data_IF_426525549819
#
_entry.id   IF_426525549819
#
_cell.length_a   1.000
_cell.length_b   1.000
_cell.length_c   1.000
_cell.angle_alpha   90.00
_cell.angle_beta   90.00
_cell.angle_gamma   90.00
#
_symmetry.space_group_name_H-M   'P 1'
#
loop_
_entity.id
_entity.type
_entity.pdbx_description
1 polymer ?
#
# COMPACT_ATOMS: atom_id res chain seq x y z
N UNK A 1 -40.23 -19.84 57.45
CA UNK A 1 -38.21 -19.74 56.77
C UNK A 1 -38.11 -20.04 55.53
N UNK A 2 -39.16 -21.03 54.64
CA UNK A 2 -38.91 -21.81 53.56
C UNK A 2 -39.14 -21.10 51.97
N UNK A 3 -39.25 -20.10 51.94
CA UNK A 3 -39.44 -19.41 50.74
C UNK A 3 -38.90 -18.41 50.03
N UNK A 4 -37.15 -18.27 50.77
CA UNK A 4 -36.38 -17.21 50.67
C UNK A 4 -35.04 -17.79 50.21
N UNK A 5 -35.03 -18.86 50.06
CA UNK A 5 -34.03 -19.87 49.68
C UNK A 5 -33.71 -20.15 48.01
N UNK A 6 -34.53 -19.90 47.12
CA UNK A 6 -34.60 -20.14 46.02
C UNK A 6 -34.65 -18.23 45.10
N UNK A 7 -35.16 -17.68 45.71
CA UNK A 7 -34.87 -16.15 45.58
C UNK A 7 -33.13 -15.82 45.51
N UNK A 8 -32.82 -15.91 47.05
CA UNK A 8 -31.41 -16.03 46.84
C UNK A 8 -30.54 -16.77 45.91
N UNK A 9 -30.60 -18.01 45.92
CA UNK A 9 -29.97 -18.65 44.76
C UNK A 9 -29.99 -18.21 43.13
N UNK A 10 -30.89 -17.61 42.59
CA UNK A 10 -31.41 -16.45 41.61
C UNK A 10 -30.82 -15.50 41.32
N UNK A 11 -30.40 -14.73 42.55
CA UNK A 11 -29.90 -13.38 42.63
C UNK A 11 -28.57 -14.15 42.53
N UNK A 12 -27.52 -14.98 43.02
CA UNK A 12 -26.39 -15.17 42.97
C UNK A 12 -25.87 -15.48 41.88
N UNK A 13 -26.89 -16.88 40.87
CA UNK A 13 -27.03 -16.66 39.82
C UNK A 13 -26.59 -16.18 38.74
N UNK A 14 -27.46 -14.95 38.95
CA UNK A 14 -27.71 -13.84 38.20
C UNK A 14 -26.51 -12.75 38.11
N UNK A 15 -25.25 -12.57 39.55
CA UNK A 15 -24.40 -11.84 39.56
C UNK A 15 -23.35 -12.38 39.11
N UNK A 16 -22.92 -13.44 38.79
CA UNK A 16 -22.33 -14.43 38.38
C UNK A 16 -22.46 -14.61 37.24
N UNK A 17 -23.37 -14.82 36.23
CA UNK A 17 -23.70 -14.29 35.37
C UNK A 17 -23.43 -12.94 34.14
N UNK A 18 -23.69 -12.01 35.69
CA UNK A 18 -23.10 -10.42 34.89
C UNK A 18 -21.18 -10.18 35.17
N UNK A 19 -20.98 -11.46 36.08
CA UNK A 19 -19.40 -10.97 36.09
C UNK A 19 -18.79 -11.55 34.90
N UNK A 20 -18.96 -12.90 34.57
CA UNK A 20 -18.89 -13.58 33.50
C UNK A 20 -18.91 -12.89 32.44
N UNK A 21 -19.50 -11.93 31.96
CA UNK A 21 -19.98 -10.76 31.15
C UNK A 21 -18.92 -9.86 30.92
N UNK A 22 -18.66 -9.03 32.48
CA UNK A 22 -17.81 -8.17 32.29
C UNK A 22 -16.26 -8.66 32.35
N UNK A 23 -15.84 -9.85 32.44
CA UNK A 23 -14.68 -10.55 32.43
C UNK A 23 -14.02 -10.68 31.14
N UNK A 24 -15.02 -10.81 29.91
CA UNK A 24 -15.05 -11.66 28.59
C UNK A 24 -15.13 -10.34 28.08
N UNK A 25 -15.48 -8.92 28.31
CA UNK A 25 -15.36 -8.33 27.73
C UNK A 25 -13.96 -7.13 28.02
N UNK A 26 -13.74 -6.98 29.24
CA UNK A 26 -12.44 -6.69 29.62
C UNK A 26 -11.31 -7.35 29.30
N UNK A 27 -11.05 -8.65 28.70
CA UNK A 27 -10.28 -9.40 28.34
C UNK A 27 -10.65 -8.78 26.71
N UNK A 28 -11.04 -8.71 25.85
CA UNK A 28 -11.53 -9.10 24.30
C UNK A 28 -10.96 -7.20 24.29
N UNK A 29 -11.29 -6.52 25.05
CA UNK A 29 -10.76 -5.04 25.05
C UNK A 29 -9.17 -5.00 25.30
N UNK A 30 -8.53 -5.48 25.80
CA UNK A 30 -7.03 -5.72 26.63
C UNK A 30 -6.68 -6.33 24.92
N UNK A 31 -7.59 -7.11 24.98
CA UNK A 31 -6.14 -8.01 23.17
C UNK A 31 -6.27 -6.92 22.07
N UNK A 32 -7.45 -6.01 21.89
CA UNK A 32 -7.90 -5.06 21.04
C UNK A 32 -6.74 -3.71 20.93
N UNK A 33 -6.51 -3.70 22.45
CA UNK A 33 -5.76 -2.63 22.64
C UNK A 33 -3.81 -2.96 22.37
N UNK A 34 -3.71 -4.54 22.70
CA UNK A 34 -2.50 -4.91 22.40
C UNK A 34 -2.24 -4.69 20.88
N UNK A 35 -3.66 -5.88 20.48
CA UNK A 35 -2.99 -5.61 18.68
C UNK A 35 -2.80 -3.95 17.97
N UNK A 36 -3.76 -3.21 18.68
CA UNK A 36 -3.30 -2.10 17.86
C UNK A 36 -1.86 -1.49 18.05
N UNK A 37 -1.52 -1.33 19.48
CA UNK A 37 -0.26 -1.06 19.95
C UNK A 37 0.70 -1.92 18.88
N UNK A 38 0.43 -2.89 18.75
CA UNK A 38 1.50 -3.83 17.81
C UNK A 38 1.20 -3.68 16.45
N UNK A 39 0.55 -2.78 15.94
CA UNK A 39 0.24 -2.37 14.20
C UNK A 39 1.03 -1.89 13.34
N UNK A 40 1.81 -1.42 14.37
CA UNK A 40 2.80 -0.45 13.31
C UNK A 40 4.21 -1.35 13.41
N UNK A 41 4.53 -1.97 14.34
CA UNK A 41 5.99 -2.46 14.57
C UNK A 41 5.77 -4.40 14.30
N UNK A 42 4.69 -4.59 14.48
CA UNK A 42 4.64 -6.01 14.25
C UNK A 42 3.22 -6.40 13.64
N UNK A 43 2.87 -6.24 12.74
CA UNK A 43 1.89 -6.17 12.18
C UNK A 43 1.08 -7.73 11.56
N UNK A 44 2.23 -8.82 11.75
CA UNK A 44 1.73 -10.16 11.75
C UNK A 44 1.64 -10.59 12.90
N UNK A 45 2.27 -10.12 14.12
CA UNK A 45 1.61 -10.69 15.34
C UNK A 45 0.43 -9.95 15.67
N UNK A 46 0.12 -8.39 15.57
CA UNK A 46 -1.02 -8.14 15.53
C UNK A 46 -2.53 -9.12 14.51
N UNK A 47 -2.02 -9.50 13.55
CA UNK A 47 -3.02 -10.36 12.71
C UNK A 47 -3.49 -11.29 13.41
N UNK A 48 -2.31 -11.87 14.08
CA UNK A 48 -2.33 -13.73 15.13
C UNK A 48 -3.41 -13.11 16.16
N UNK A 49 -3.44 -12.37 16.88
CA UNK A 49 -3.97 -12.15 17.68
C UNK A 49 -5.54 -11.71 17.53
N UNK A 50 -5.66 -10.77 16.61
CA UNK A 50 -7.41 -10.35 15.77
C UNK A 50 -8.01 -11.82 15.29
N UNK A 51 -7.05 -13.04 14.47
CA UNK A 51 -7.84 -14.26 14.20
C UNK A 51 -8.04 -15.01 15.79
N UNK A 52 -7.02 -15.11 16.36
CA UNK A 52 -7.39 -15.89 17.65
C UNK A 52 -8.12 -15.62 18.38
N UNK A 53 -9.01 -14.56 18.46
CA UNK A 53 -10.48 -14.02 18.84
C UNK A 53 -12.00 -14.67 18.79
N UNK A 54 -12.05 -15.95 19.56
CA UNK A 54 -13.44 -16.74 19.09
C UNK A 54 -14.56 -15.98 19.20
N UNK A 55 -15.36 -16.59 18.52
CA UNK A 55 -16.39 -15.58 18.08
C UNK A 55 -16.69 -14.02 18.44
N UNK A 56 -15.85 -13.04 17.71
CA UNK A 56 -16.06 -11.83 17.32
C UNK A 56 -17.48 -11.33 17.50
N UNK A 57 -18.42 -12.14 16.47
CA UNK A 57 -19.88 -11.64 16.23
C UNK A 57 -21.03 -11.63 17.98
N UNK A 58 -20.10 -12.01 18.90
CA UNK A 58 -20.50 -11.81 20.06
C UNK A 58 -20.30 -10.42 20.94
N UNK A 59 -19.14 -10.12 20.51
CA UNK A 59 -18.85 -8.66 21.00
C UNK A 59 -19.72 -8.00 21.05
N UNK A 60 -19.34 -6.72 21.93
CA UNK A 60 -20.56 -5.39 22.12
C UNK A 60 -19.85 -4.68 20.66
N UNK A 61 -20.80 -3.95 20.56
CA UNK A 61 -20.89 -3.43 18.91
C UNK A 61 -19.91 -2.34 18.92
N UNK A 62 -18.83 -1.46 20.16
CA UNK A 62 -18.32 -0.83 19.92
C UNK A 62 -16.91 -1.74 19.90
N UNK A 63 -16.59 -2.88 20.67
CA UNK A 63 -15.22 -3.75 20.77
C UNK A 63 -15.50 -4.56 19.11
N UNK A 64 -16.92 -4.44 18.47
CA UNK A 64 -16.90 -5.11 16.95
C UNK A 64 -16.60 -4.48 15.83
N UNK A 65 -16.93 -3.17 16.51
CA UNK A 65 -16.53 -2.19 15.43
C UNK A 65 -14.71 -1.56 15.24
N UNK A 66 -14.48 -1.90 16.53
CA UNK A 66 -13.15 -1.39 16.51
C UNK A 66 -12.16 -2.67 16.18
N UNK A 67 -12.39 -4.19 16.51
CA UNK A 67 -11.88 -5.16 15.74
C UNK A 67 -12.08 -5.31 14.44
N UNK A 68 -13.26 -5.02 13.46
CA UNK A 68 -13.39 -4.75 12.27
C UNK A 68 -12.24 -3.84 11.90
N UNK A 69 -12.11 -2.60 11.86
CA UNK A 69 -11.23 -1.61 11.84
C UNK A 69 -9.75 -2.73 11.87
N UNK A 70 -9.63 -2.78 13.05
CA UNK A 70 -7.74 -3.54 13.28
C UNK A 70 -7.98 -5.12 12.61
N UNK A 71 -8.80 -5.52 12.32
CA UNK A 71 -8.39 -6.28 11.68
C UNK A 71 -8.56 -6.32 9.94
N UNK A 72 -9.33 -5.21 9.12
CA UNK A 72 -9.18 -5.16 8.09
C UNK A 72 -7.04 -4.41 8.23
N UNK A 73 -6.92 -3.50 8.63
CA UNK A 73 -5.74 -2.81 8.99
C UNK A 73 -4.77 -4.14 8.81
N UNK A 74 -4.82 -4.55 9.61
CA UNK A 74 -3.84 -5.76 9.91
C UNK A 74 -3.55 -6.63 8.33
N UNK A 75 -4.95 -7.01 8.38
CA UNK A 75 -4.87 -8.13 6.72
C UNK A 75 -4.13 -6.78 5.65
N UNK A 76 -4.31 -5.45 5.37
CA UNK A 76 -3.95 -4.83 4.61
C UNK A 76 -2.39 -4.68 4.80
N UNK A 77 -1.94 -4.51 6.27
CA UNK A 77 -0.28 -4.71 6.56
C UNK A 77 0.72 -6.10 6.35
N UNK A 78 -0.43 -6.76 6.10
CA UNK A 78 0.49 -8.00 5.81
C UNK A 78 0.20 -8.73 4.63
N UNK A 79 -0.31 -8.02 3.54
CA UNK A 79 -0.26 -8.15 2.22
C UNK A 79 -1.79 -9.34 1.70
N UNK A 80 -2.45 -9.16 3.00
CA UNK A 80 -3.53 -9.94 2.90
C UNK A 80 -4.97 -9.79 2.17
N UNK A 81 -4.98 -10.43 0.97
CA UNK A 81 -6.05 -10.09 0.10
C UNK A 81 -7.64 -9.47 1.22
N UNK A 82 -8.07 -8.18 0.22
CA UNK A 82 -9.32 -8.14 1.44
C UNK A 82 -10.41 -8.04 -0.18
N UNK A 83 -10.74 -9.14 0.20
CA UNK A 83 -11.86 -9.86 -0.97
C UNK A 83 -13.11 -8.82 -1.18
N UNK A 84 -13.61 -8.20 0.17
CA UNK A 84 -15.19 -7.26 0.33
C UNK A 84 -14.76 -6.56 1.15
N UNK A 85 -15.42 -5.37 1.24
CA UNK A 85 -15.77 -4.18 2.51
C UNK A 85 -16.47 -4.91 3.41
N UNK A 86 -17.69 -6.08 3.52
CA UNK A 86 -18.32 -5.92 4.46
C UNK A 86 -18.00 -6.01 6.33
N UNK A 87 -16.48 -6.22 6.41
CA UNK A 87 -16.16 -6.41 7.23
C UNK A 87 -15.42 -5.01 7.81
N UNK A 88 -14.89 -4.33 6.92
CA UNK A 88 -14.50 -3.06 7.46
C UNK A 88 -15.81 -2.16 7.25
N UNK A 89 -16.87 -2.43 6.53
CA UNK A 89 -18.34 -1.42 6.78
C UNK A 89 -18.51 -1.47 8.24
N UNK A 90 -18.60 -2.33 8.84
CA UNK A 90 -18.89 -2.41 10.10
C UNK A 90 -18.34 -1.62 11.27
N UNK A 91 -17.00 -1.37 11.13
CA UNK A 91 -16.22 -0.34 11.38
C UNK A 91 -17.16 1.32 11.05
N UNK A 92 -17.13 1.62 9.49
CA UNK A 92 -17.72 2.89 8.94
C UNK A 92 -19.41 2.97 9.67
N UNK A 93 -20.17 1.83 9.43
CA UNK A 93 -21.38 2.23 10.20
C UNK A 93 -21.32 2.21 11.40
N UNK A 94 -20.59 1.83 12.38
CA UNK A 94 -20.59 2.93 13.66
C UNK A 94 -19.93 3.83 14.03
N UNK A 95 -19.11 3.81 13.67
CA UNK A 95 -17.83 5.14 13.72
C UNK A 95 -18.58 6.53 13.50
N UNK A 96 -19.61 6.39 12.26
CA UNK A 96 -20.08 7.70 11.47
C UNK A 96 -21.25 7.99 12.21
N UNK A 97 -21.90 7.03 13.25
CA UNK A 97 -23.01 7.58 14.31
C UNK A 97 -22.34 8.09 15.48
N UNK A 98 -21.20 8.03 15.84
CA UNK A 98 -20.37 8.25 17.20
C UNK A 98 -19.32 8.96 16.84
N UNK A 99 -18.73 9.70 18.49
CA UNK A 99 -18.01 11.10 17.75
C UNK A 99 -16.40 10.91 17.73
N UNK A 100 -15.77 9.40 17.51
CA UNK A 100 -14.56 8.77 17.44
C UNK A 100 -14.21 9.13 16.14
N UNK A 101 -13.98 10.34 15.90
CA UNK A 101 -13.34 11.36 14.31
C UNK A 101 -12.30 10.26 14.10
N UNK A 102 -11.22 9.88 14.67
CA UNK A 102 -10.35 9.13 14.18
C UNK A 102 -10.50 7.67 14.01
N UNK A 103 -11.05 6.93 14.50
CA UNK A 103 -11.15 5.60 14.27
C UNK A 103 -12.07 5.87 13.02
N UNK A 104 -12.76 6.65 12.82
CA UNK A 104 -13.36 7.09 11.77
C UNK A 104 -13.17 7.16 10.46
N UNK A 105 -11.93 8.28 10.48
CA UNK A 105 -11.25 8.18 9.06
C UNK A 105 -10.33 7.19 9.33
N UNK A 106 -9.63 6.24 9.45
CA UNK A 106 -9.14 5.08 9.81
C UNK A 106 -10.09 4.56 8.71
N UNK A 107 -11.40 4.04 9.28
CA UNK A 107 -12.10 3.12 8.65
C UNK A 107 -12.74 3.51 7.27
N UNK A 108 -12.81 4.76 6.87
CA UNK A 108 -13.05 4.76 5.46
C UNK A 108 -11.42 5.17 4.97
N UNK A 109 -10.02 5.04 5.17
CA UNK A 109 -8.75 4.72 4.58
C UNK A 109 -8.76 3.29 4.34
N UNK A 110 -9.19 2.35 5.16
CA UNK A 110 -9.19 1.15 4.54
C UNK A 110 -10.50 0.64 3.91
N UNK A 111 -11.56 0.96 4.08
CA UNK A 111 -12.66 1.04 3.15
C UNK A 111 -12.09 1.52 1.80
N UNK A 112 -11.56 2.62 1.76
CA UNK A 112 -10.75 3.03 0.53
C UNK A 112 -9.85 1.80 0.12
N UNK A 113 -8.90 1.14 0.60
CA UNK A 113 -7.97 -0.11 0.62
C UNK A 113 -8.77 -1.25 -0.16
N UNK A 114 -10.04 -1.21 0.13
CA UNK A 114 -10.61 -2.53 -0.34
C UNK A 114 -10.98 -2.27 -1.47
N UNK A 115 -11.55 -1.34 -1.57
CA UNK A 115 -12.23 -0.58 -3.21
C UNK A 115 -10.85 -0.51 -4.26
N UNK A 116 -10.11 0.31 -4.14
CA UNK A 116 -8.50 -0.29 -4.73
C UNK A 116 -8.05 -1.33 -5.12
N UNK A 117 -7.83 -2.47 -4.03
CA UNK A 117 -7.94 -3.78 -4.57
C UNK A 117 -8.90 -4.36 -5.63
N UNK A 118 -10.00 -3.70 -5.01
CA UNK A 118 -11.11 -4.33 -6.15
C UNK A 118 -11.08 -3.41 -8.17
N UNK A 119 -9.93 -2.59 -7.86
CA UNK A 119 -10.11 -1.61 -9.24
C UNK A 119 -11.06 -0.71 -9.18
N UNK A 120 -12.13 -0.56 -8.03
CA UNK A 120 -13.06 0.77 -7.60
C UNK A 120 -12.42 1.91 -7.31
N UNK A 121 -10.92 2.72 -8.55
CA UNK A 121 -10.36 3.79 -7.90
C UNK A 121 -10.96 4.26 -7.70
N UNK A 122 -12.53 4.80 -8.18
CA UNK A 122 -13.49 5.98 -7.98
C UNK A 122 -14.13 6.25 -6.91
N UNK A 123 -14.45 5.28 -6.50
CA UNK A 123 -14.45 4.76 -4.68
C UNK A 123 -13.67 5.14 -3.76
N UNK A 124 -12.45 4.41 -4.27
CA UNK A 124 -11.30 4.55 -3.37
C UNK A 124 -11.00 5.84 -3.02
N UNK A 125 -10.82 6.75 -3.93
CA UNK A 125 -10.60 8.51 -3.53
C UNK A 125 -11.43 8.88 -3.27
N UNK A 126 -13.07 8.81 -2.98
CA UNK A 126 -13.99 9.61 -2.56
C UNK A 126 -13.66 8.91 -1.30
N UNK A 127 -13.32 7.81 -0.72
CA UNK A 127 -12.98 7.39 0.78
C UNK A 127 -11.82 8.04 1.41
N UNK A 128 -10.81 8.02 0.70
CA UNK A 128 -9.54 8.45 0.96
C UNK A 128 -9.83 10.12 1.12
N UNK A 129 -10.62 11.22 0.61
CA UNK A 129 -10.93 12.01 0.63
C UNK A 129 -11.81 12.41 1.73
N UNK A 130 -12.84 11.62 2.17
CA UNK A 130 -13.50 11.49 3.35
C UNK A 130 -12.90 11.17 5.03
N UNK A 131 -11.50 10.33 4.56
CA UNK A 131 -10.38 9.81 5.79
C UNK A 131 -10.28 11.37 5.71
N UNK A 132 -9.26 12.17 5.22
CA UNK A 132 -9.07 13.47 5.19
C UNK A 132 -9.60 14.50 5.98
N UNK A 133 -10.54 14.78 5.77
CA UNK A 133 -11.88 15.27 6.24
C UNK A 133 -11.99 15.21 7.19
N UNK A 134 -12.34 14.18 7.56
CA UNK A 134 -12.75 13.40 8.99
C UNK A 134 -11.82 13.40 10.41
N UNK A 135 -10.10 13.25 9.68
CA UNK A 135 -9.01 13.60 10.84
C UNK A 135 -9.60 14.42 11.88
N UNK A 136 -9.34 14.49 12.82
CA UNK A 136 -8.97 15.58 13.62
C UNK A 136 -7.95 16.60 13.32
N UNK A 137 -8.07 17.80 13.85
CA UNK A 137 -6.70 18.84 13.38
C UNK A 137 -5.95 18.29 14.61
N UNK A 138 -4.70 18.25 13.83
CA UNK A 138 -3.00 17.86 14.93
C UNK A 138 -3.70 16.25 15.28
N UNK A 139 -4.22 15.85 14.50
CA UNK A 139 -4.49 13.76 14.27
C UNK A 139 -3.24 13.09 13.98
N UNK A 140 -3.08 12.08 13.41
CA UNK A 140 -1.65 10.80 13.73
C UNK A 140 -1.31 11.75 11.77
N UNK A 141 0.22 12.65 11.93
CA UNK A 141 -0.13 13.11 10.96
C UNK A 141 0.88 11.88 9.76
N UNK A 142 1.60 10.60 10.26
CA UNK A 142 2.09 9.34 9.44
C UNK A 142 0.76 8.89 8.98
N UNK A 143 -0.51 8.71 9.54
CA UNK A 143 -1.83 8.39 8.78
C UNK A 143 -2.11 9.31 7.99
N UNK A 144 -2.33 10.71 8.04
CA UNK A 144 -2.30 11.51 7.18
C UNK A 144 -1.34 11.72 5.89
N UNK A 145 0.08 11.19 6.34
CA UNK A 145 1.48 11.13 4.71
C UNK A 145 0.71 9.99 4.26
N UNK A 146 0.19 8.98 4.37
CA UNK A 146 0.07 8.23 3.88
C UNK A 146 -1.65 8.15 3.02
N UNK A 147 -2.39 8.49 3.93
CA UNK A 147 -3.45 8.81 2.57
C UNK A 147 -3.18 9.66 1.99
N UNK A 148 -2.59 10.28 1.41
CA UNK A 148 -2.08 11.98 0.21
C UNK A 148 -1.18 10.72 -0.34
N UNK A 149 -0.44 9.48 -0.17
CA UNK A 149 0.42 8.94 -1.02
C UNK A 149 -0.34 8.02 -1.66
N UNK A 150 -1.42 7.67 -0.70
CA UNK A 150 -2.51 6.53 -1.74
C UNK A 150 -3.16 7.22 -2.52
N UNK A 151 -3.79 8.75 -2.45
CA UNK A 151 -3.94 9.21 -3.57
C UNK A 151 -3.67 9.91 -4.88
N UNK A 152 -2.19 10.03 -4.29
CA UNK A 152 -1.54 10.29 -5.57
C UNK A 152 -1.46 8.76 -6.20
N UNK A 153 -0.97 8.31 -5.99
CA UNK A 153 -1.03 6.74 -6.62
C UNK A 153 -2.43 6.33 -7.05
N UNK A 154 -3.67 6.71 -6.77
CA UNK A 154 -5.43 6.70 -7.30
C UNK A 154 -5.07 8.00 -8.42
N UNK A 155 -4.81 8.71 -8.12
CA UNK A 155 -4.82 9.76 -9.44
C UNK A 155 -4.00 9.49 -10.30
N UNK A 156 -2.65 8.94 -10.31
CA UNK A 156 -1.75 8.63 -11.55
C UNK A 156 -2.51 7.66 -12.33
N UNK A 157 -3.25 6.59 -11.35
CA UNK A 157 -4.02 5.61 -12.08
C UNK A 157 -5.12 6.17 -12.85
N UNK A 158 -5.46 7.56 -12.39
CA UNK A 158 -6.61 7.86 -13.32
C UNK A 158 -6.41 8.82 -14.80
N UNK A 159 -4.87 9.00 -14.72
CA UNK A 159 -3.87 10.04 -15.89
C UNK A 159 -4.21 11.46 -15.13
N UNK A 160 -4.11 11.76 -14.13
CA UNK A 160 -4.12 13.10 -13.47
C UNK A 160 -2.94 13.09 -12.96
N UNK A 161 -1.90 13.90 -13.43
CA UNK A 161 -0.57 13.13 -13.08
C UNK A 161 -0.11 14.97 -11.70
N UNK A 162 -0.65 16.06 -12.39
CA UNK A 162 -0.66 17.23 -11.50
C UNK A 162 -1.35 16.70 -10.27
N UNK A 163 -2.50 16.18 -10.62
CA UNK A 163 -3.24 16.04 -8.74
C UNK A 163 -2.44 15.23 -8.51
N UNK A 164 -1.96 14.25 -8.64
CA UNK A 164 -0.96 13.00 -7.98
C UNK A 164 0.19 14.02 -7.52
N UNK A 165 0.88 14.61 -8.20
CA UNK A 165 2.30 15.31 -8.32
C UNK A 165 1.34 16.10 -6.29
N UNK A 166 0.38 17.11 -6.71
CA UNK A 166 -0.10 17.87 -5.53
C UNK A 166 0.15 17.24 -4.24
N UNK A 167 -0.50 15.71 -4.34
CA UNK A 167 -0.68 14.74 -3.37
C UNK A 167 0.27 14.69 -2.87
N UNK A 168 1.10 13.74 -3.54
CA UNK A 168 3.02 13.47 -3.40
C UNK A 168 3.87 14.26 -2.54
N UNK A 169 3.63 15.51 -2.79
CA UNK A 169 4.18 17.02 -2.24
C UNK A 169 3.65 16.82 -0.75
N UNK A 170 2.34 16.54 -0.61
CA UNK A 170 1.70 16.88 0.83
C UNK A 170 1.95 15.85 1.34
N UNK A 171 2.63 14.62 1.02
CA UNK A 171 2.91 13.34 1.62
C UNK A 171 4.33 13.65 1.87
N UNK A 172 5.26 14.06 1.04
CA UNK A 172 6.39 14.14 1.21
C UNK A 172 6.84 15.21 2.07
N UNK A 173 5.98 16.23 2.21
CA UNK A 173 6.14 17.85 3.48
C UNK A 173 6.27 17.17 4.63
N UNK A 174 4.90 16.50 5.22
CA UNK A 174 4.48 16.22 6.47
C UNK A 174 6.12 14.65 6.40
N UNK A 175 5.94 13.90 5.87
CA UNK A 175 7.13 12.72 6.07
C UNK A 175 8.44 13.16 6.26
N UNK A 176 8.72 14.19 5.75
CA UNK A 176 10.43 15.34 6.07
C UNK A 176 10.09 15.84 7.43
N UNK A 177 8.57 16.14 7.77
CA UNK A 177 8.39 16.64 9.13
C UNK A 177 9.01 15.93 9.97
N UNK A 178 8.10 14.84 9.55
CA UNK A 178 8.46 13.53 10.85
C UNK A 178 9.38 12.66 10.96
N UNK A 179 10.52 13.35 10.03
CA UNK A 179 11.73 12.22 9.70
C UNK A 179 11.86 10.78 9.12
N UNK A 180 10.48 10.65 8.20
CA UNK A 180 10.81 9.15 7.87
C UNK A 180 11.06 9.14 6.51
N UNK A 181 12.52 9.38 6.06
CA UNK A 181 12.98 9.71 4.96
C UNK A 181 12.61 7.71 3.94
N UNK A 182 12.38 6.92 4.44
CA UNK A 182 11.69 5.88 3.67
C UNK A 182 10.53 6.40 2.91
N UNK A 183 9.72 7.14 3.27
CA UNK A 183 8.09 7.69 2.56
C UNK A 183 8.76 8.88 2.25
N UNK A 184 9.54 9.61 2.58
CA UNK A 184 9.63 10.83 1.42
C UNK A 184 10.35 10.48 0.51
N UNK A 185 11.41 9.49 0.25
CA UNK A 185 11.92 9.05 -0.77
C UNK A 185 10.76 8.15 -1.50
N UNK A 186 9.50 7.36 -1.11
CA UNK A 186 8.81 6.85 -2.27
C UNK A 186 7.93 7.96 -2.77
N UNK A 187 7.58 9.18 -1.94
CA UNK A 187 7.39 10.42 -2.36
C UNK A 187 8.09 10.91 -3.63
N UNK A 188 9.02 11.46 -3.44
CA UNK A 188 9.88 11.68 -4.31
C UNK A 188 9.54 11.19 -5.65
N UNK A 189 9.82 9.61 -5.70
CA UNK A 189 9.65 8.73 -6.75
C UNK A 189 8.56 8.49 -7.53
N UNK A 190 7.04 9.14 -6.64
CA UNK A 190 6.04 9.41 -7.09
C UNK A 190 5.87 10.41 -7.66
N UNK A 191 6.58 11.39 -7.38
CA UNK A 191 6.62 12.65 -8.24
C UNK A 191 7.35 12.99 -9.60
N UNK A 192 8.34 12.27 -9.50
CA UNK A 192 9.41 11.74 -10.31
C UNK A 192 8.60 11.08 -11.91
N UNK A 193 7.66 9.66 -11.26
CA UNK A 193 6.97 9.12 -12.08
C UNK A 193 5.46 9.92 -12.68
N UNK A 194 6.07 10.80 -12.42
CA UNK A 194 4.22 11.61 -12.94
C UNK A 194 4.72 12.60 -13.83
N UNK A 195 6.19 13.50 -13.77
CA UNK A 195 6.50 13.46 -14.50
C UNK A 195 7.37 12.97 -15.80
N UNK A 196 7.50 11.66 -15.12
CA UNK A 196 7.95 10.77 -16.42
C UNK A 196 6.64 10.22 -17.19
N UNK A 197 5.42 9.80 -17.06
CA UNK A 197 4.38 9.93 -17.59
C UNK A 197 3.94 10.68 -18.64
N UNK A 198 4.51 12.16 -18.05
CA UNK A 198 4.20 13.25 -18.94
C UNK A 198 5.64 13.62 -20.10
N UNK A 199 6.41 12.80 -20.44
CA UNK A 199 7.67 13.15 -21.05
C UNK A 199 8.20 14.29 -20.47
N UNK A 200 8.04 14.54 -19.50
CA UNK A 200 9.27 15.88 -18.95
C UNK A 200 10.01 15.33 -18.22
N UNK A 201 11.20 15.05 -19.27
CA UNK A 201 12.33 13.91 -19.00
C UNK A 201 13.24 14.87 -17.24
N UNK A 202 13.52 16.09 -17.73
CA UNK A 202 14.47 17.12 -17.06
C UNK A 202 13.63 17.13 -15.65
N UNK A 203 12.55 17.39 -15.56
CA UNK A 203 12.18 17.19 -13.99
C UNK A 203 11.72 15.74 -13.61
N UNK A 204 11.92 14.90 -14.58
CA UNK A 204 11.75 13.78 -13.54
C UNK A 204 12.88 13.20 -13.03
N UNK A 205 14.43 13.61 -13.73
CA UNK A 205 15.61 13.42 -13.69
C UNK A 205 15.81 13.92 -12.00
N UNK A 206 15.06 15.52 -12.51
CA UNK A 206 15.59 16.13 -10.87
C UNK A 206 15.13 15.38 -9.65
N UNK A 207 13.90 15.45 -9.76
CA UNK A 207 12.85 14.12 -8.43
C UNK A 207 13.90 12.90 -8.65
N UNK A 208 14.10 12.17 -9.12
CA UNK A 208 14.71 10.70 -8.82
C UNK A 208 15.95 11.24 -8.61
N UNK A 209 17.01 12.26 -8.77
CA UNK A 209 18.56 12.68 -8.49
C UNK A 209 18.39 12.80 -6.51
N UNK A 210 17.09 13.60 -6.40
CA UNK A 210 16.58 13.67 -4.76
C UNK A 210 16.43 12.83 -4.29
N UNK A 211 15.60 11.99 -5.16
CA UNK A 211 15.67 10.56 -4.13
C UNK A 211 16.92 9.74 -4.01
N UNK A 212 17.38 9.54 -4.98
CA UNK A 212 18.96 8.88 -4.76
C UNK A 212 20.01 9.47 -3.76
N UNK A 213 19.88 10.72 -3.85
CA UNK A 213 20.70 11.21 -2.85
C UNK A 213 19.96 10.64 -1.68
N UNK A 214 18.89 10.81 -1.43
CA UNK A 214 18.26 10.89 -0.03
C UNK A 214 18.61 9.11 0.42
N UNK A 215 18.64 7.97 -0.40
CA UNK A 215 18.90 6.84 -0.59
C UNK A 215 20.51 6.61 -0.06
N UNK A 216 21.14 7.19 -0.54
CA UNK A 216 22.63 7.13 0.03
C UNK A 216 22.91 7.35 1.51
N UNK A 217 22.09 7.96 1.72
CA UNK A 217 22.39 8.18 3.66
C UNK A 217 21.16 7.08 4.11
N UNK A 218 20.55 6.29 3.58
CA UNK A 218 19.87 5.10 3.89
C UNK A 218 20.60 4.21 4.11
N UNK A 219 20.70 2.51 4.75
CA UNK A 219 21.38 1.55 4.60
C UNK A 219 20.36 0.67 4.12
N UNK A 220 19.63 1.17 2.97
CA UNK A 220 18.81 0.36 1.97
C UNK A 220 18.85 -0.19 0.60
N UNK A 221 19.44 -0.53 0.55
CA UNK A 221 20.10 -1.77 -0.86
C UNK A 221 19.31 -1.74 -1.77
N UNK A 222 18.00 -2.07 -1.63
CA UNK A 222 16.68 -2.67 -2.32
C UNK A 222 16.24 -0.95 -3.39
N UNK A 223 16.32 -0.06 -2.15
CA UNK A 223 15.46 1.61 -2.66
C UNK A 223 17.16 1.87 -4.16
N UNK A 224 18.16 1.49 -3.74
CA UNK A 224 19.15 1.86 -4.67
C UNK A 224 18.75 1.24 -5.88
N UNK A 225 18.03 0.12 -6.61
CA UNK A 225 17.66 -0.40 -6.89
C UNK A 225 16.46 -0.18 -7.91
N UNK A 226 15.88 0.13 -7.32
CA UNK A 226 14.48 1.06 -7.81
C UNK A 226 14.79 2.38 -8.21
N UNK A 227 15.84 3.34 -7.39
CA UNK A 227 15.91 4.33 -7.98
C UNK A 227 16.77 4.15 -8.98
N UNK A 228 17.54 3.54 -9.68
CA UNK A 228 18.40 3.29 -10.51
C UNK A 228 17.31 2.66 -11.99
N UNK A 229 16.79 1.85 -11.68
CA UNK A 229 15.73 1.63 -12.38
C UNK A 229 14.93 2.50 -13.37
N UNK A 230 14.28 3.43 -12.28
CA UNK A 230 13.43 4.71 -12.80
C UNK A 230 14.38 5.52 -13.46
N UNK A 231 15.57 5.85 -13.03
CA UNK A 231 16.67 6.85 -13.64
C UNK A 231 17.01 5.72 -14.96
N UNK A 232 17.21 4.77 -15.38
CA UNK A 232 17.44 4.17 -16.78
C UNK A 232 15.92 4.04 -17.46
N UNK A 233 14.41 4.10 -16.84
CA UNK A 233 13.74 4.59 -17.59
C UNK A 233 13.22 5.59 -18.04
N UNK A 234 14.10 6.77 -17.51
CA UNK A 234 13.81 8.13 -18.00
C UNK A 234 14.61 8.35 -18.90
N UNK A 235 16.24 7.80 -18.99
CA UNK A 235 17.09 7.52 -20.30
C UNK A 235 16.41 6.97 -21.39
N UNK A 236 16.09 5.80 -21.25
CA UNK A 236 15.67 4.93 -22.04
C UNK A 236 14.00 5.79 -22.96
N UNK A 237 13.85 6.50 -22.67
CA UNK A 237 12.74 7.13 -22.93
C UNK A 237 13.31 8.00 -23.57
N UNK A 238 14.07 8.78 -23.34
CA UNK A 238 15.30 10.03 -23.90
C UNK A 238 15.77 9.34 -25.06
N UNK A 239 16.06 8.21 -25.29
CA UNK A 239 16.96 7.52 -26.32
C UNK A 239 18.35 7.74 -25.93
N UNK A 240 18.68 7.80 -24.75
CA UNK A 240 19.68 7.60 -24.53
C UNK A 240 20.51 6.19 -23.67
N UNK A 241 20.57 5.39 -24.34
CA UNK A 241 20.31 3.98 -24.25
C UNK A 241 21.22 3.33 -23.57
N UNK A 242 22.58 4.41 -23.91
CA UNK A 242 23.99 4.32 -23.33
C UNK A 242 24.08 4.14 -21.66
N UNK A 243 23.60 5.60 -21.35
CA UNK A 243 23.05 6.03 -19.59
C UNK A 243 22.20 4.96 -19.14
N UNK A 244 21.00 4.72 -19.96
CA UNK A 244 19.92 3.99 -19.64
C UNK A 244 20.43 2.36 -18.88
N UNK A 245 21.49 2.31 -19.80
CA UNK A 245 22.06 0.71 -20.06
C UNK A 245 22.98 0.50 -18.83
N UNK A 246 23.85 1.62 -18.51
CA UNK A 246 24.57 1.82 -16.67
C UNK A 246 23.83 1.97 -15.79
N UNK A 247 22.46 2.70 -15.87
CA UNK A 247 21.65 2.25 -14.36
C UNK A 247 20.98 1.19 -14.02
N UNK A 248 20.50 0.72 -15.32
CA UNK A 248 19.91 -0.39 -15.20
C UNK A 248 20.56 -1.86 -14.68
N UNK A 249 21.76 -2.00 -15.23
CA UNK A 249 22.85 -2.89 -14.52
C UNK A 249 23.45 -2.72 -13.25
N UNK A 250 23.31 -0.97 -12.64
CA UNK A 250 23.44 -1.01 -11.12
C UNK A 250 22.15 -1.33 -10.43
N UNK A 251 21.08 -1.27 -11.45
CA UNK A 251 19.73 -1.48 -10.05
C UNK A 251 19.25 -3.08 -10.09
N UNK A 252 19.85 -4.12 -10.95
CA UNK A 252 19.94 -5.96 -11.07
C UNK A 252 20.09 -6.06 -9.69
N UNK A 253 21.75 -5.93 -9.52
CA UNK A 253 22.14 -6.90 -8.09
C UNK A 253 21.12 -6.57 -6.67
N UNK A 254 20.47 -5.15 -6.62
CA UNK A 254 19.72 -4.90 -5.70
C UNK A 254 18.57 -5.32 -5.51
N UNK A 255 17.98 -5.78 -6.74
CA UNK A 255 16.41 -6.14 -7.06
C UNK A 255 16.46 -7.48 -6.82
N UNK A 256 16.12 -7.77 -5.82
CA UNK A 256 16.55 -9.18 -5.32
C UNK A 256 14.93 -10.07 -5.52
N UNK A 257 13.66 -9.60 -5.44
CA UNK A 257 12.66 -10.51 -5.65
C UNK A 257 11.98 -10.42 -6.99
N UNK A 258 11.52 -11.35 -7.49
CA UNK A 258 11.24 -11.73 -8.34
C UNK A 258 10.93 -10.51 -8.96
N UNK A 259 9.62 -10.24 -8.87
CA UNK A 259 8.81 -9.36 -9.10
C UNK A 259 9.35 -7.97 -10.12
N UNK A 260 10.02 -7.36 -8.91
CA UNK A 260 11.26 -6.27 -9.24
C UNK A 260 12.29 -6.40 -10.06
N UNK A 261 12.56 -7.73 -10.22
CA UNK A 261 13.56 -8.07 -11.27
C UNK A 261 13.20 -8.47 -12.40
N UNK A 262 12.48 -8.83 -12.73
CA UNK A 262 11.58 -9.41 -13.74
C UNK A 262 11.25 -8.15 -14.67
N UNK A 263 10.80 -7.26 -13.77
CA UNK A 263 10.85 -5.68 -14.94
C UNK A 263 11.64 -4.85 -15.25
N UNK A 264 12.78 -4.84 -14.38
CA UNK A 264 14.44 -5.02 -14.39
C UNK A 264 14.93 -5.00 -15.51
N UNK A 265 15.04 -6.67 -15.69
CA UNK A 265 15.27 -7.63 -17.24
C UNK A 265 14.47 -7.41 -18.02
N UNK A 266 13.23 -6.89 -18.42
CA UNK A 266 12.37 -6.40 -19.35
C UNK A 266 12.90 -5.32 -19.84
N UNK A 267 12.82 -4.16 -18.85
CA UNK A 267 13.41 -2.67 -18.82
C UNK A 267 15.10 -3.07 -19.73
N UNK A 268 15.86 -3.69 -19.02
CA UNK A 268 17.12 -4.16 -19.60
C UNK A 268 17.52 -4.60 -20.79
N UNK A 269 16.61 -5.39 -21.49
CA UNK A 269 16.08 -6.32 -22.92
C UNK A 269 15.85 -5.48 -23.60
N UNK A 270 14.66 -4.32 -23.73
CA UNK A 270 14.43 -3.26 -24.40
C UNK A 270 15.51 -2.23 -24.64
N UNK A 271 16.39 -1.96 -23.97
CA UNK A 271 17.71 -0.89 -24.27
C UNK A 271 18.75 -1.88 -24.33
N UNK A 272 18.86 -3.08 -24.52
CA UNK A 272 19.68 -3.88 -25.44
C UNK A 272 19.42 -4.01 -26.75
N UNK A 273 18.33 -4.16 -27.11
CA UNK A 273 17.72 -4.09 -28.46
C UNK A 273 18.14 -3.11 -29.11
N UNK A 274 17.42 -1.56 -28.58
CA UNK A 274 17.97 0.09 -29.28
C UNK A 274 19.58 -0.18 -29.02
N UNK A 275 20.26 -0.50 -29.00
CA UNK A 275 22.01 -0.64 -28.78
C UNK A 275 22.18 -1.26 -29.75
N UNK A 276 21.10 -2.26 -30.50
CA UNK A 276 21.44 -3.46 -31.33
C UNK A 276 21.96 -4.57 -31.13
N UNK A 277 22.25 -4.89 -29.66
CA UNK A 277 22.44 -6.20 -29.16
C UNK A 277 21.71 -7.22 -29.05
N UNK A 278 20.68 -7.33 -30.29
CA UNK A 278 19.70 -8.44 -30.38
C UNK A 278 19.63 -9.67 -29.24
N UNK A 279 20.75 -10.31 -29.40
CA UNK A 279 20.99 -11.84 -28.47
C UNK A 279 21.06 -11.41 -26.84
N UNK A 280 21.51 -10.49 -26.24
CA UNK A 280 21.67 -10.11 -25.19
C UNK A 280 20.09 -9.74 -24.53
N UNK A 281 19.41 -8.51 -25.80
CA UNK A 281 18.19 -8.15 -25.79
C UNK A 281 17.25 -9.63 -25.54
N UNK A 282 17.41 -10.30 -26.16
CA UNK A 282 16.72 -11.67 -26.01
C UNK A 282 16.71 -12.83 -24.64
N UNK A 283 17.77 -13.14 -24.50
CA UNK A 283 18.73 -13.61 -23.43
C UNK A 283 17.59 -12.66 -22.00
N UNK A 284 17.90 -11.28 -22.03
CA UNK A 284 17.22 -10.56 -21.02
C UNK A 284 15.36 -10.66 -20.57
N UNK A 285 15.06 -10.55 -21.90
CA UNK A 285 13.19 -10.43 -22.24
C UNK A 285 12.81 -11.98 -21.48
N UNK A 286 13.65 -13.35 -21.70
CA UNK A 286 13.66 -14.17 -20.83
C UNK A 286 13.92 -14.50 -20.05
N UNK A 287 14.38 -13.60 -18.99
CA UNK A 287 14.55 -13.59 -17.78
C UNK A 287 13.14 -12.77 -17.04
N UNK A 288 12.74 -12.24 -17.77
CA UNK A 288 11.67 -11.11 -17.41
C UNK A 288 10.45 -12.20 -17.98
N UNK A 289 10.20 -13.17 -18.60
CA UNK A 289 9.13 -13.94 -18.67
C UNK A 289 7.93 -14.41 -17.54
N UNK A 290 9.04 -13.94 -16.51
CA UNK A 290 8.10 -14.68 -15.23
C UNK A 290 7.43 -13.45 -14.39
N UNK A 291 7.15 -12.69 -14.88
CA UNK A 291 6.78 -11.50 -14.35
C UNK A 291 5.38 -11.82 -13.98
N UNK A 292 4.70 -11.48 -12.50
CA UNK A 292 3.48 -11.73 -12.21
C UNK A 292 2.51 -10.35 -13.21
N UNK A 293 3.10 -9.35 -13.28
CA UNK A 293 2.85 -8.26 -14.16
C UNK A 293 2.37 -8.52 -15.50
N UNK A 294 1.38 -8.29 -15.82
CA UNK A 294 0.54 -8.62 -17.03
C UNK A 294 1.34 -7.88 -18.10
N UNK A 295 1.71 -6.07 -18.18
CA UNK A 295 2.31 -5.39 -18.69
C UNK A 295 3.73 -5.84 -19.15
N UNK A 296 4.34 -6.08 -17.83
CA UNK A 296 6.13 -6.68 -18.18
C UNK A 296 5.56 -8.16 -18.95
N UNK A 297 4.60 -8.59 -18.84
CA UNK A 297 4.53 -10.25 -19.36
C UNK A 297 4.49 -9.91 -20.73
N UNK A 298 3.20 -9.15 -20.56
CA UNK A 298 2.75 -8.99 -22.62
C UNK A 298 3.75 -8.21 -23.07
N UNK A 299 4.60 -7.32 -22.83
CA UNK A 299 5.71 -6.66 -23.46
C UNK A 299 7.07 -7.45 -24.13
N UNK A 300 7.48 -8.48 -22.75
CA UNK A 300 8.14 -9.31 -23.09
C UNK A 300 8.08 -10.76 -24.08
N UNK A 301 6.40 -11.41 -23.83
CA UNK A 301 5.96 -12.15 -25.34
C UNK A 301 6.18 -11.62 -26.46
N UNK A 302 5.62 -9.83 -26.77
CA UNK A 302 5.64 -9.15 -28.26
C UNK A 302 7.08 -9.31 -28.54
N UNK A 303 7.80 -8.57 -27.85
CA UNK A 303 9.53 -8.49 -27.73
C UNK A 303 10.22 -9.84 -28.58
N UNK A 304 9.83 -11.02 -27.92
CA UNK A 304 10.60 -12.07 -27.88
C UNK A 304 9.81 -12.36 -29.33
N UNK A 305 8.37 -12.43 -30.03
CA UNK A 305 7.81 -13.31 -30.61
C UNK A 305 8.22 -12.43 -31.90
N UNK A 306 8.88 -12.82 -33.20
CA UNK A 306 9.41 -12.15 -34.25
C UNK A 306 8.07 -11.50 -35.14
N UNK A 307 8.39 -9.99 -35.41
CA UNK A 307 6.97 -9.46 -36.39
C UNK A 307 6.78 -10.30 -37.55
N UNK A 308 5.63 -11.23 -37.94
CA UNK A 308 5.38 -11.73 -39.05
C UNK A 308 3.96 -10.80 -39.89
N UNK A 309 4.09 -11.39 -40.84
CA UNK A 309 3.41 -9.96 -41.73
C UNK A 309 2.13 -10.15 -41.23
N UNK A 310 1.58 -11.15 -40.71
CA UNK A 310 0.32 -11.30 -39.89
C UNK A 310 -0.41 -10.75 -38.69
N UNK A 311 0.59 -9.90 -38.06
CA UNK A 311 0.53 -9.16 -36.57
C UNK A 311 0.47 -7.72 -37.11
N UNK A 312 -0.69 -7.52 -37.02
CA UNK A 312 -0.67 -5.77 -37.05
C UNK A 312 -0.92 -5.15 -35.87
N UNK A 313 -0.21 -5.17 -35.11
CA UNK A 313 0.13 -4.67 -33.57
C UNK A 313 1.32 -4.00 -33.76
N UNK A 314 2.84 -4.07 -34.99
CA UNK A 314 3.39 -3.27 -35.09
C UNK A 314 3.33 -2.74 -36.24
N UNK A 315 2.59 -1.78 -36.91
CA UNK A 315 2.65 -0.96 -37.94
C UNK A 315 2.45 0.21 -37.14
#
# INVERSE_FOLDING_TARGET
MKKLLPAFLFFISFTILLGACRRGSHAVSSILLLADSLMQSHPDSSLQLLEAIPAPQKMGKTDRAWYALLLTQAKYKNYVSLENDSLIQVAVDYFEKNSDRERLAKSYFYSGCVHREQEDISTAINLYLKSLRTMPQGGDSAFLSMVYNDLGDCYTDQNMEETARNMYRQAYAINVNNHDTLRAFHNLSGIGGTFLLELQFDSALIYYQQALEMVLLLDYPVLLGVIYKNLSGVYNEQGEYGQANDCISRAIPYLLDIESSTSAYSLKGDILYNLGKKDSAFYYWNLGKNSSDIYTKTSNYYSICPATPDNPIKA
#
